data_IF_635258266458
#
_entry.id   IF_635258266458
#
_cell.length_a   1.000
_cell.length_b   1.000
_cell.length_c   1.000
_cell.angle_alpha   90.00
_cell.angle_beta   90.00
_cell.angle_gamma   90.00
#
_symmetry.space_group_name_H-M   'P 1'
#
loop_
_entity.id
_entity.type
_entity.pdbx_description
1 polymer ?
#
# COMPACT_ATOMS: atom_id res chain seq x y z
N UNK A 1 -0.98 -16.77 18.00
CA UNK A 1 -1.55 -15.09 18.66
C UNK A 1 -0.84 -14.45 18.16
N UNK A 2 -2.01 -13.14 17.71
CA UNK A 2 -1.45 -12.58 16.95
C UNK A 2 -0.48 -11.27 17.52
N UNK A 3 0.62 -10.56 17.82
CA UNK A 3 0.78 -9.83 18.87
C UNK A 3 0.69 -8.28 18.72
N UNK A 4 0.05 -7.42 19.20
CA UNK A 4 -0.15 -5.94 19.12
C UNK A 4 0.20 -5.08 20.22
N UNK A 5 1.40 -6.04 20.78
CA UNK A 5 1.85 -4.89 21.34
C UNK A 5 3.14 -4.36 21.42
N UNK A 6 3.48 -3.97 19.89
CA UNK A 6 4.16 -3.25 19.49
C UNK A 6 3.19 -2.05 18.99
N UNK A 7 1.49 -2.02 18.54
CA UNK A 7 0.79 -1.43 17.94
C UNK A 7 0.78 -0.30 18.86
N UNK A 8 0.42 -0.72 20.41
CA UNK A 8 -0.15 -0.15 21.78
C UNK A 8 1.15 0.59 21.79
N UNK A 9 2.48 -0.10 22.20
CA UNK A 9 3.74 0.77 22.46
C UNK A 9 3.91 2.10 21.76
N UNK A 10 3.65 2.01 20.44
CA UNK A 10 3.73 3.18 19.28
C UNK A 10 2.37 4.17 18.77
N UNK A 11 1.34 3.47 20.08
CA UNK A 11 0.12 4.08 19.62
C UNK A 11 -0.63 5.50 21.05
N UNK A 12 -0.58 6.63 20.46
CA UNK A 12 -1.55 7.41 21.62
C UNK A 12 -2.92 7.43 21.21
N UNK A 13 -3.28 8.49 21.76
CA UNK A 13 -4.83 8.88 21.57
C UNK A 13 -5.19 9.58 20.21
N UNK A 14 -3.81 10.07 19.43
CA UNK A 14 -3.96 10.45 18.40
C UNK A 14 -4.11 9.31 17.32
N UNK A 15 -3.30 8.52 17.10
CA UNK A 15 -2.58 7.79 16.12
C UNK A 15 -1.47 6.49 16.54
N UNK A 16 -0.79 6.54 15.72
CA UNK A 16 0.39 5.11 15.19
C UNK A 16 1.63 6.60 15.20
N UNK A 17 2.54 6.69 15.87
CA UNK A 17 3.95 7.17 15.52
C UNK A 17 5.01 6.84 14.64
N UNK A 18 5.02 7.51 13.77
CA UNK A 18 5.95 7.12 12.81
C UNK A 18 7.13 6.36 12.92
N UNK A 19 8.03 6.44 13.72
CA UNK A 19 9.29 5.57 13.87
C UNK A 19 9.87 5.86 15.85
N UNK A 20 10.55 4.30 15.82
CA UNK A 20 10.91 3.97 16.83
C UNK A 20 12.48 3.83 16.87
N UNK A 21 13.13 4.25 17.87
CA UNK A 21 14.42 3.92 17.91
C UNK A 21 14.88 2.79 19.26
N UNK A 22 14.83 1.68 18.87
CA UNK A 22 15.05 0.13 19.84
C UNK A 22 13.65 -0.04 20.45
N UNK A 23 12.50 -0.03 19.91
CA UNK A 23 11.35 0.24 20.53
C UNK A 23 11.07 1.38 21.19
N UNK A 24 11.44 2.37 21.55
CA UNK A 24 11.44 3.68 22.01
C UNK A 24 10.95 4.58 21.26
N UNK A 25 9.50 5.22 21.37
CA UNK A 25 8.73 5.87 19.69
C UNK A 25 9.82 7.14 19.90
N UNK A 26 9.71 7.73 18.54
CA UNK A 26 10.44 9.26 18.20
C UNK A 26 9.18 10.25 18.36
N UNK A 27 9.10 10.94 19.25
CA UNK A 27 8.13 11.79 19.37
C UNK A 27 7.99 12.61 18.45
N UNK A 28 9.43 13.30 18.08
CA UNK A 28 9.45 14.11 16.75
C UNK A 28 9.29 14.24 15.98
N UNK A 29 8.89 12.69 15.08
CA UNK A 29 8.73 12.51 13.79
C UNK A 29 6.93 12.40 13.74
N UNK A 30 6.63 12.55 14.68
CA UNK A 30 5.10 12.76 14.53
C UNK A 30 4.31 11.36 14.07
N UNK A 31 3.24 11.83 13.13
CA UNK A 31 2.47 10.72 12.68
C UNK A 31 2.13 10.65 10.91
N UNK A 32 2.02 9.40 10.26
CA UNK A 32 1.70 9.66 9.25
C UNK A 32 0.37 8.51 8.82
N UNK A 33 -0.38 9.32 7.69
CA UNK A 33 -1.48 8.79 7.06
C UNK A 33 -0.88 7.14 6.57
N UNK A 34 0.39 7.04 5.81
CA UNK A 34 0.92 6.00 5.27
C UNK A 34 0.99 4.69 6.55
N UNK A 35 1.49 5.25 8.04
CA UNK A 35 1.81 4.50 8.99
C UNK A 35 0.66 3.69 9.80
N UNK A 36 -0.45 4.55 9.72
CA UNK A 36 -1.82 4.90 10.41
C UNK A 36 -2.79 3.82 9.10
N UNK A 37 -2.91 3.98 7.87
CA UNK A 37 -3.95 3.37 7.15
C UNK A 37 -3.27 1.71 7.15
N UNK A 38 -2.04 1.27 7.09
CA UNK A 38 -1.50 -0.11 7.29
C UNK A 38 -1.86 -0.81 8.40
N UNK A 39 -1.96 0.17 9.67
CA UNK A 39 -2.27 -0.35 11.16
C UNK A 39 -3.93 -0.82 11.02
N UNK A 40 -4.59 -0.01 10.11
CA UNK A 40 -6.04 -0.31 10.47
C UNK A 40 -6.28 -0.66 9.44
N UNK A 41 -5.58 -1.29 8.04
CA UNK A 41 -5.34 -2.27 7.15
C UNK A 41 -5.79 -4.04 8.00
N UNK A 42 -3.94 -3.65 8.87
CA UNK A 42 -4.20 -5.29 9.48
C UNK A 42 -5.51 -5.23 10.15
N UNK A 43 -5.63 -4.36 11.83
CA UNK A 43 -6.61 -4.83 12.14
C UNK A 43 -7.75 -5.14 11.49
N UNK A 44 -8.19 -4.43 10.29
CA UNK A 44 -9.64 -5.28 9.45
C UNK A 44 -9.14 -6.14 9.28
N UNK A 45 -8.64 -7.13 8.59
CA UNK A 45 -8.12 -8.27 8.21
C UNK A 45 -7.60 -9.10 9.20
N UNK A 46 -7.68 -8.95 10.75
CA UNK A 46 -7.65 -9.51 11.54
C UNK A 46 -9.28 -10.58 12.17
N UNK A 47 -9.59 -11.36 12.53
CA UNK A 47 -10.49 -12.17 13.22
C UNK A 47 -11.09 -11.33 14.10
N UNK A 48 -12.41 -11.50 14.59
CA UNK A 48 -12.85 -10.32 15.41
C UNK A 48 -12.17 -10.52 16.73
N UNK A 49 -12.12 -11.57 17.43
CA UNK A 49 -11.89 -11.28 18.52
C UNK A 49 -10.50 -11.47 18.85
N UNK A 50 -9.46 -11.00 17.89
CA UNK A 50 -7.82 -10.99 18.11
C UNK A 50 -7.80 -9.30 17.63
N UNK A 51 -8.83 -8.39 17.40
CA UNK A 51 -8.62 -7.11 17.15
C UNK A 51 -8.73 -6.39 18.57
N UNK A 52 -8.39 -5.14 18.38
CA UNK A 52 -8.12 -4.06 19.81
C UNK A 52 -9.08 -3.48 18.88
N UNK A 53 -10.63 -2.89 19.35
CA UNK A 53 -11.34 -1.81 19.09
C UNK A 53 -10.93 -0.86 19.38
N UNK A 54 -10.39 -0.25 20.13
CA UNK A 54 -9.79 0.94 20.79
C UNK A 54 -8.50 1.70 19.81
N UNK A 55 -8.13 0.56 18.72
CA UNK A 55 -6.60 0.39 18.06
C UNK A 55 -7.63 1.07 16.35
N UNK A 56 -8.73 0.38 16.67
CA UNK A 56 -9.25 0.19 15.17
C UNK A 56 -9.64 1.92 15.17
N UNK A 57 -10.50 2.25 16.76
CA UNK A 57 -11.18 3.31 16.55
C UNK A 57 -10.00 4.99 16.32
N UNK A 58 -8.93 4.86 16.94
CA UNK A 58 -8.08 5.25 16.51
C UNK A 58 -7.69 5.70 15.47
N UNK A 59 -7.21 4.84 14.59
CA UNK A 59 -6.63 4.48 13.49
C UNK A 59 -7.71 5.19 12.63
N UNK A 60 -9.11 5.02 12.34
CA UNK A 60 -9.70 5.25 11.58
C UNK A 60 -10.20 7.01 11.89
N UNK A 61 -10.23 6.75 12.86
CA UNK A 61 -10.02 8.58 13.63
C UNK A 61 -9.33 9.61 12.84
N UNK A 62 -8.11 8.85 12.80
CA UNK A 62 -7.09 9.80 12.27
C UNK A 62 -7.22 9.42 11.05
N UNK A 63 -7.21 8.61 10.18
CA UNK A 63 -7.70 8.95 8.60
C UNK A 63 -8.88 9.66 8.47
N UNK A 64 -9.43 9.59 9.14
CA UNK A 64 -11.13 10.97 8.65
C UNK A 64 -10.40 12.23 8.97
N UNK A 65 -9.71 12.46 10.30
CA UNK A 65 -8.98 14.08 10.23
C UNK A 65 -8.01 14.38 8.94
N UNK A 66 -6.90 13.62 8.62
CA UNK A 66 -5.97 13.67 7.45
C UNK A 66 -6.85 13.89 5.99
N UNK A 67 -8.02 13.32 6.12
CA UNK A 67 -8.89 13.83 5.12
C UNK A 67 -9.37 15.01 4.32
N UNK A 68 -9.05 15.66 3.58
CA UNK A 68 -8.93 16.87 2.74
C UNK A 68 -10.52 17.12 1.98
N UNK A 69 -11.20 17.82 1.62
CA UNK A 69 -12.31 18.55 1.17
C UNK A 69 -12.33 17.79 -0.31
N UNK A 70 -11.07 17.74 -1.11
CA UNK A 70 -11.21 17.34 -2.33
C UNK A 70 -11.27 15.81 -2.46
N UNK A 71 -10.87 15.30 -1.10
CA UNK A 71 -10.67 13.74 -0.75
C UNK A 71 -9.60 13.29 -0.81
N UNK A 72 -8.98 13.55 -1.10
CA UNK A 72 -6.94 13.39 -0.86
C UNK A 72 -6.86 13.16 0.76
N UNK A 73 -6.08 12.93 1.16
CA UNK A 73 -5.30 12.90 2.16
C UNK A 73 -3.65 12.73 2.08
N UNK A 74 -3.54 14.23 3.69
CA UNK A 74 -2.30 14.55 4.01
C UNK A 74 -1.72 13.11 4.41
N UNK A 75 -0.60 13.58 4.28
CA UNK A 75 0.15 12.56 4.81
C UNK A 75 0.56 13.38 5.94
N UNK A 76 1.21 14.21 6.56
CA UNK A 76 2.13 13.98 7.62
C UNK A 76 1.29 14.98 9.02
N UNK A 77 1.52 14.87 10.09
CA UNK A 77 0.53 15.41 11.06
C UNK A 77 1.84 15.34 12.60
N UNK A 78 2.03 16.53 13.09
CA UNK A 78 3.33 16.75 13.90
C UNK A 78 2.60 16.41 15.37
N UNK A 79 3.35 16.32 16.38
CA UNK A 79 2.93 15.98 17.37
C UNK A 79 2.17 17.49 18.31
N UNK A 80 2.38 18.35 17.88
CA UNK A 80 1.30 19.04 18.22
C UNK A 80 -0.32 19.61 17.15
N UNK A 81 0.06 18.53 16.27
CA UNK A 81 -1.56 18.46 15.68
C UNK A 81 -0.88 19.76 14.85
N UNK A 82 -0.14 19.84 14.09
CA UNK A 82 0.16 21.03 12.47
C UNK A 82 -0.01 20.16 11.78
N UNK A 83 -0.81 20.01 10.32
CA UNK A 83 -0.58 19.20 9.09
C UNK A 83 0.71 19.99 8.67
N UNK A 84 2.36 18.66 8.12
CA UNK A 84 2.74 18.95 7.30
C UNK A 84 2.12 17.95 5.93
N UNK A 85 1.76 19.28 5.11
CA UNK A 85 1.34 19.46 3.55
C UNK A 85 2.79 19.41 2.78
N UNK A 86 3.41 18.22 2.50
CA UNK A 86 4.75 18.05 1.60
C UNK A 86 3.77 17.54 -0.24
N UNK A 87 3.26 18.61 -0.32
CA UNK A 87 2.55 18.59 -2.01
C UNK A 87 1.40 17.53 -1.96
N UNK A 88 2.00 17.00 -3.38
CA UNK A 88 -0.03 16.51 -3.75
C UNK A 88 0.60 14.78 -3.85
N UNK A 89 1.17 14.20 -2.42
CA UNK A 89 1.21 12.71 -2.49
C UNK A 89 0.12 11.81 -2.66
N UNK A 90 0.20 11.33 -3.77
CA UNK A 90 -1.37 9.70 -4.10
C UNK A 90 -0.80 9.11 -3.47
N UNK A 91 0.07 7.96 -2.85
CA UNK A 91 0.43 7.02 -2.22
C UNK A 91 0.26 7.04 -0.78
N UNK A 92 0.04 8.31 0.11
CA UNK A 92 -0.94 7.59 1.41
C UNK A 92 -2.78 7.93 0.83
N UNK A 93 -3.06 8.44 0.10
CA UNK A 93 -4.28 8.50 -0.45
C UNK A 93 -4.47 7.46 -0.86
N UNK A 94 -3.79 6.48 -1.91
CA UNK A 94 -3.81 5.29 -2.49
C UNK A 94 -4.21 4.30 -1.12
N UNK A 95 -3.12 4.58 -0.34
CA UNK A 95 -2.81 3.68 1.36
C UNK A 95 -4.34 3.58 2.12
N UNK A 96 -4.89 4.89 2.09
CA UNK A 96 -6.11 4.90 3.09
C UNK A 96 -7.13 4.46 2.08
N UNK A 97 -7.45 4.38 0.90
CA UNK A 97 -8.32 4.18 0.43
C UNK A 97 -8.10 2.12 0.59
N UNK A 98 -6.97 1.78 0.49
CA UNK A 98 -6.96 0.40 0.64
C UNK A 98 -7.51 0.12 2.07
N UNK A 99 -7.24 0.92 3.44
CA UNK A 99 -7.47 0.57 4.42
C UNK A 99 -8.70 0.91 4.44
N UNK A 100 -9.87 2.09 3.89
CA UNK A 100 -11.19 2.07 4.68
C UNK A 100 -11.28 1.18 3.48
N UNK A 101 -11.44 0.61 2.54
CA UNK A 101 -11.98 -0.43 2.03
C UNK A 101 -12.11 -1.99 2.42
N UNK A 102 -10.85 -2.09 2.96
CA UNK A 102 -10.79 -3.39 4.27
C UNK A 102 -12.02 -3.03 5.28
N UNK A 103 -11.52 -1.84 6.02
CA UNK A 103 -12.40 -1.54 7.34
C UNK A 103 -14.01 -1.28 6.97
N UNK A 104 -14.36 -1.67 5.77
CA UNK A 104 -16.13 -2.57 5.41
C UNK A 104 -16.36 -3.44 5.89
N UNK A 105 -15.63 -4.55 6.19
CA UNK A 105 -15.79 -5.72 6.99
C UNK A 105 -15.56 -5.26 8.34
N UNK A 106 -15.58 -4.41 9.22
CA UNK A 106 -15.67 -3.76 10.04
C UNK A 106 -16.88 -4.12 11.26
N UNK A 107 -16.94 -3.92 12.39
CA UNK A 107 -18.82 -3.68 12.39
C UNK A 107 -19.30 -2.56 12.68
N UNK A 108 -20.88 -2.21 12.46
CA UNK A 108 -21.60 -0.76 11.79
C UNK A 108 -20.55 0.67 12.33
N UNK A 109 -20.33 0.94 13.59
CA UNK A 109 -19.73 1.83 13.71
C UNK A 109 -18.25 1.93 13.30
N UNK A 110 -17.70 1.05 12.77
CA UNK A 110 -16.67 1.53 11.77
C UNK A 110 -16.50 1.82 10.45
N UNK A 111 -17.74 0.80 10.01
CA UNK A 111 -17.61 0.42 8.92
C UNK A 111 -18.38 1.92 7.67
N UNK A 112 -19.51 2.20 8.42
CA UNK A 112 -20.22 3.74 8.07
C UNK A 112 -19.48 4.56 7.58
N UNK A 113 -18.53 5.02 8.61
CA UNK A 113 -17.35 6.47 8.48
C UNK A 113 -16.74 5.93 7.66
N UNK A 114 -15.88 4.50 7.49
CA UNK A 114 -15.07 4.19 6.61
C UNK A 114 -15.70 3.95 4.81
N UNK A 115 -16.82 4.03 5.12
CA UNK A 115 -17.66 3.84 3.72
C UNK A 115 -17.64 5.49 3.20
N UNK A 116 -17.95 6.51 3.59
CA UNK A 116 -18.26 7.47 3.59
C UNK A 116 -17.21 8.01 3.66
N UNK A 117 -15.78 8.26 3.71
CA UNK A 117 -14.58 8.60 3.32
C UNK A 117 -14.38 8.20 2.39
N UNK A 118 -14.19 6.71 1.92
CA UNK A 118 -14.18 6.37 1.09
C UNK A 118 -14.60 6.98 0.01
N UNK A 119 -15.75 7.18 -0.35
CA UNK A 119 -16.87 7.51 -1.44
C UNK A 119 -16.46 9.08 -1.47
N UNK A 120 -15.91 9.74 -0.56
CA UNK A 120 -15.51 10.76 -0.66
C UNK A 120 -14.11 10.84 -1.59
N UNK A 121 -13.14 9.95 -1.49
CA UNK A 121 -11.98 9.74 -2.07
C UNK A 121 -12.21 9.65 -3.76
N UNK A 122 -13.09 9.11 -4.12
CA UNK A 122 -13.26 8.32 -5.41
C UNK A 122 -13.09 9.74 -6.65
N UNK A 123 -13.26 10.73 -6.48
CA UNK A 123 -13.32 12.09 -7.02
C UNK A 123 -11.72 11.85 -7.42
N UNK A 124 -10.72 12.05 -6.58
CA UNK A 124 -9.80 12.31 -6.20
C UNK A 124 -8.62 11.19 -6.77
N UNK A 125 -9.12 10.08 -7.05
CA UNK A 125 -8.53 8.77 -7.91
C UNK A 125 -8.27 9.11 -9.23
N UNK A 126 -9.12 9.69 -9.82
CA UNK A 126 -9.20 10.19 -11.49
C UNK A 126 -7.71 10.45 -12.35
N UNK A 127 -7.11 11.23 -11.28
CA UNK A 127 -6.27 12.19 -11.44
C UNK A 127 -4.53 11.83 -11.12
N UNK A 128 -4.26 10.11 -10.43
CA UNK A 128 -3.18 9.89 -9.64
C UNK A 128 -2.54 9.35 -11.45
N UNK A 129 -1.56 9.49 -11.07
CA UNK A 129 -0.52 9.13 -11.64
C UNK A 129 0.40 8.26 -11.62
N UNK A 130 1.18 8.44 -10.01
CA UNK A 130 1.92 7.63 -9.61
C UNK A 130 1.52 5.48 -9.29
N UNK A 131 2.43 5.08 -9.52
CA UNK A 131 1.65 3.96 -10.22
C UNK A 131 1.76 3.10 -8.37
N UNK A 132 1.99 3.53 -7.53
CA UNK A 132 2.10 3.24 -6.33
C UNK A 132 0.59 3.37 -5.39
N UNK A 133 0.25 4.66 -5.52
CA UNK A 133 -0.92 5.32 -5.55
C UNK A 133 -2.44 4.74 -6.37
N UNK A 134 -2.20 4.41 -7.09
CA UNK A 134 -3.02 4.04 -8.17
C UNK A 134 -3.06 2.57 -7.72
N UNK A 135 -1.82 1.65 -7.47
CA UNK A 135 -1.87 0.65 -6.82
C UNK A 135 -2.82 0.18 -5.86
N UNK A 136 -2.64 0.85 -4.56
CA UNK A 136 -2.63 0.78 -3.63
C UNK A 136 -4.18 0.94 -3.42
N UNK A 137 -5.04 2.15 -4.21
CA UNK A 137 -6.45 2.40 -4.36
C UNK A 137 -7.01 1.47 -4.87
N UNK A 138 -6.51 0.82 -6.24
CA UNK A 138 -7.18 -0.08 -7.30
C UNK A 138 -7.29 -1.81 -6.28
N UNK A 139 -6.39 -2.24 -5.58
CA UNK A 139 -6.53 -3.36 -4.67
C UNK A 139 -7.44 -3.61 -3.57
N UNK A 140 -7.81 -2.24 -2.69
CA UNK A 140 -8.33 -2.08 -2.31
C UNK A 140 -9.86 -1.83 -2.83
N UNK A 141 -10.32 -1.45 -3.80
CA UNK A 141 -11.66 -1.09 -4.78
C UNK A 141 -11.55 -2.59 -5.48
N UNK A 142 -10.88 -3.22 -5.31
CA UNK A 142 -11.50 -4.61 -5.93
C UNK A 142 -11.70 -5.34 -5.00
N UNK A 143 -11.67 -5.33 -3.69
CA UNK A 143 -12.44 -5.87 -2.84
C UNK A 143 -13.62 -5.66 -2.81
N UNK A 144 -14.26 -4.93 -3.28
CA UNK A 144 -16.19 -3.85 -3.05
C UNK A 144 -16.38 -4.25 -4.48
N UNK A 145 -16.25 -5.11 -4.86
CA UNK A 145 -16.98 -5.74 -6.17
C UNK A 145 -18.39 -4.79 -6.36
N UNK A 146 -18.96 -3.81 -6.52
CA UNK A 146 -20.18 -2.57 -6.91
C UNK A 146 -20.15 -1.77 -6.79
N UNK A 147 -20.42 -0.52 -7.97
CA UNK A 147 -20.59 0.73 -7.93
C UNK A 147 -21.02 1.99 -6.82
N UNK A 148 -19.84 2.78 -7.12
CA UNK A 148 -19.15 3.41 -7.81
C UNK A 148 -17.65 2.45 -7.79
N UNK A 149 -17.40 2.20 -6.95
CA UNK A 149 -16.21 1.75 -6.68
C UNK A 149 -15.46 0.38 -7.88
N UNK A 150 -16.65 0.04 -8.94
CA UNK A 150 -15.89 -0.76 -9.74
C UNK A 150 -15.54 0.00 -11.02
N UNK A 151 -16.22 1.16 -11.35
CA UNK A 151 -15.77 1.78 -12.05
C UNK A 151 -14.67 2.59 -11.70
N UNK A 152 -14.03 3.03 -10.87
CA UNK A 152 -13.23 3.54 -9.78
C UNK A 152 -11.92 2.60 -10.12
N UNK A 153 -12.55 1.36 -9.80
CA UNK A 153 -11.11 0.05 -9.80
C UNK A 153 -10.57 -0.19 -11.41
N UNK A 154 -11.45 -0.06 -12.85
CA UNK A 154 -10.98 0.06 -14.32
C UNK A 154 -10.66 1.35 -14.31
N UNK A 155 -10.70 2.03 -14.39
CA UNK A 155 -10.27 3.60 -14.66
C UNK A 155 -8.66 3.61 -13.89
N UNK A 156 -8.47 2.91 -12.39
CA UNK A 156 -7.36 3.08 -12.11
C UNK A 156 -6.26 1.70 -12.80
N UNK A 157 -6.86 0.73 -13.12
CA UNK A 157 -6.40 -0.17 -13.51
C UNK A 157 -6.10 -0.60 -15.16
N UNK A 158 -6.80 0.41 -15.74
CA UNK A 158 -6.44 0.81 -17.23
C UNK A 158 -4.96 1.88 -17.01
N UNK A 159 -5.32 2.70 -16.34
CA UNK A 159 -4.02 3.67 -15.80
C UNK A 159 -2.57 2.89 -15.74
N UNK A 160 -2.61 1.76 -15.18
CA UNK A 160 -1.74 0.72 -14.61
C UNK A 160 -1.20 -0.18 -15.83
N UNK A 161 -2.29 -0.53 -16.74
CA UNK A 161 -2.06 -0.93 -17.64
C UNK A 161 -1.51 -0.50 -18.94
N UNK A 162 -1.34 0.95 -18.89
CA UNK A 162 -0.85 1.73 -19.97
C UNK A 162 0.44 1.95 -19.82
N UNK A 163 0.95 2.24 -18.44
CA UNK A 163 1.93 2.07 -17.71
C UNK A 163 2.97 1.23 -17.83
N UNK A 164 2.37 -0.16 -17.89
CA UNK A 164 3.39 -1.11 -18.35
C UNK A 164 3.31 -1.57 -19.55
N UNK A 165 2.79 -1.05 -20.40
CA UNK A 165 2.64 -1.71 -22.04
C UNK A 165 3.86 -0.43 -22.55
N UNK A 166 3.86 0.66 -22.10
CA UNK A 166 4.74 1.28 -22.57
C UNK A 166 6.32 0.92 -21.59
N UNK A 167 6.42 0.05 -20.51
CA UNK A 167 7.41 0.08 -20.39
C UNK A 167 8.70 -1.18 -21.12
N UNK A 168 10.00 -0.65 -21.86
CA UNK A 168 10.83 -1.41 -21.91
C UNK A 168 10.67 -2.46 -22.47
N UNK A 169 10.73 -3.42 -23.21
CA UNK A 169 10.82 -5.37 -23.44
C UNK A 169 12.30 -5.35 -22.16
N UNK A 170 13.54 -4.40 -22.08
CA UNK A 170 14.02 -5.23 -21.54
C UNK A 170 14.49 -4.62 -19.93
N UNK A 171 13.37 -3.63 -19.88
CA UNK A 171 13.33 -3.17 -18.57
C UNK A 171 11.45 -3.36 -18.14
N UNK A 172 11.12 -4.25 -17.91
CA UNK A 172 9.27 -4.74 -18.38
C UNK A 172 8.67 -3.50 -16.72
N UNK A 173 9.37 -2.61 -15.79
CA UNK A 173 8.81 -1.99 -14.80
C UNK A 173 8.48 -0.99 -15.82
N UNK A 174 7.28 0.09 -15.55
CA UNK A 174 7.46 1.24 -15.47
C UNK A 174 8.21 1.99 -14.70
N UNK A 175 9.74 2.44 -14.93
CA UNK A 175 10.31 3.34 -13.96
C UNK A 175 11.32 2.82 -13.26
N UNK A 176 11.72 3.51 -12.40
CA UNK A 176 12.87 2.55 -11.44
C UNK A 176 12.38 2.45 -10.40
N UNK A 177 12.99 1.14 -9.66
CA UNK A 177 13.17 0.90 -9.16
C UNK A 177 13.47 1.06 -7.80
N UNK A 178 12.49 1.82 -6.70
CA UNK A 178 12.41 2.28 -5.59
C UNK A 178 11.97 1.47 -4.35
N UNK A 179 10.61 1.20 -3.41
CA UNK A 179 10.20 0.69 -2.54
C UNK A 179 8.67 0.28 -2.71
N UNK A 180 8.35 -0.94 -2.16
CA UNK A 180 6.88 -1.57 -2.68
C UNK A 180 7.15 -1.86 -3.98
N UNK A 181 8.17 -1.71 -5.33
CA UNK A 181 7.87 -2.15 -6.61
C UNK A 181 6.99 -3.52 -6.94
N UNK A 182 6.62 -4.94 -6.02
CA UNK A 182 5.12 -5.52 -6.27
C UNK A 182 4.30 -5.07 -6.37
N UNK A 183 3.98 -3.80 -5.74
CA UNK A 183 2.59 -3.44 -5.56
C UNK A 183 2.00 -3.17 -7.00
N UNK A 184 2.49 -1.97 -7.55
CA UNK A 184 1.69 -2.31 -8.92
C UNK A 184 1.84 -3.48 -9.65
N UNK A 185 2.62 -4.50 -9.80
CA UNK A 185 2.68 -6.02 -10.25
C UNK A 185 1.58 -6.56 -9.69
N UNK A 186 1.61 -6.48 -8.67
CA UNK A 186 0.02 -7.20 -7.92
C UNK A 186 -1.08 -6.93 -8.10
N UNK A 187 -1.46 -5.33 -8.35
CA UNK A 187 -2.38 -4.58 -8.47
C UNK A 187 -2.92 -4.95 -10.19
N UNK A 188 -1.85 -4.86 -10.84
CA UNK A 188 -1.94 -5.05 -12.56
C UNK A 188 -2.94 -6.54 -12.78
N UNK A 189 -2.09 -7.22 -12.18
CA UNK A 189 -2.89 -8.79 -12.18
C UNK A 189 -4.13 -8.88 -11.63
N UNK A 190 -4.02 -8.50 -10.69
CA UNK A 190 -5.06 -8.29 -9.65
C UNK A 190 -6.63 -7.63 -10.75
N UNK A 191 -6.21 -6.61 -11.51
CA UNK A 191 -6.75 -6.00 -12.36
C UNK A 191 -7.28 -6.82 -13.51
N UNK A 192 -6.53 -7.39 -14.07
CA UNK A 192 -6.23 -8.68 -15.32
C UNK A 192 -7.32 -9.79 -14.90
N UNK A 193 -7.26 -10.13 -13.92
CA UNK A 193 -8.35 -11.26 -13.47
C UNK A 193 -9.60 -10.84 -13.53
N UNK A 194 -9.74 -10.07 -12.53
CA UNK A 194 -10.96 -9.12 -12.52
C UNK A 194 -11.58 -8.80 -13.67
N UNK A 195 -11.11 -8.40 -14.49
CA UNK A 195 -12.11 -7.68 -15.24
C UNK A 195 -11.15 -8.14 -16.74
N UNK A 196 -10.99 -9.31 -16.58
CA UNK A 196 -10.60 -10.51 -17.88
C UNK A 196 -9.83 -9.94 -18.90
N UNK A 197 -8.37 -8.61 -18.52
CA UNK A 197 -7.85 -8.35 -19.40
C UNK A 197 -6.29 -8.87 -19.35
N UNK A 198 -6.30 -10.14 -20.14
CA UNK A 198 -5.29 -11.21 -20.69
C UNK A 198 -3.95 -10.24 -20.70
N UNK A 199 -3.92 -9.30 -20.98
CA UNK A 199 -2.29 -8.33 -21.40
C UNK A 199 -2.06 -7.95 -20.45
N UNK A 200 -2.62 -7.54 -18.86
CA UNK A 200 -2.74 -6.79 -18.30
C UNK A 200 -2.07 -7.99 -16.97
N UNK A 201 -2.37 -9.28 -17.23
CA UNK A 201 -1.84 -10.77 -16.97
C UNK A 201 -0.89 -10.81 -17.21
N UNK A 202 -0.32 -11.10 -18.78
CA UNK A 202 1.12 -11.12 -18.59
C UNK A 202 2.09 -10.21 -18.89
N UNK A 203 1.77 -8.91 -18.88
CA UNK A 203 2.43 -7.98 -18.38
C UNK A 203 2.99 -8.38 -16.78
N UNK A 204 2.23 -8.71 -16.16
CA UNK A 204 1.98 -8.33 -14.50
C UNK A 204 3.14 -9.75 -14.64
N UNK A 205 2.85 -10.48 -15.05
CA UNK A 205 3.65 -11.96 -15.16
C UNK A 205 5.10 -11.70 -15.11
N UNK A 206 5.89 -10.98 -16.81
CA UNK A 206 6.75 -10.59 -17.03
C UNK A 206 7.53 -9.79 -16.27
N UNK A 207 7.07 -8.46 -15.75
CA UNK A 207 7.22 -7.74 -14.55
C UNK A 207 7.78 -8.57 -13.36
N UNK A 208 6.88 -9.55 -12.77
CA UNK A 208 6.80 -10.16 -11.60
C UNK A 208 8.77 -10.86 -12.06
N UNK A 209 8.41 -11.78 -12.95
CA UNK A 209 9.84 -12.17 -13.24
C UNK A 209 11.16 -11.55 -13.42
N UNK A 210 11.00 -10.42 -13.52
CA UNK A 210 11.98 -8.97 -14.15
C UNK A 210 12.43 -8.99 -12.38
N UNK A 211 11.46 -8.61 -11.44
CA UNK A 211 11.44 -8.37 -10.07
C UNK A 211 11.98 -9.37 -9.25
N UNK A 212 12.20 -10.97 -9.31
CA UNK A 212 12.47 -11.73 -9.11
C UNK A 212 13.98 -11.84 -9.18
N UNK A 213 14.50 -11.86 -10.49
CA UNK A 213 15.64 -11.61 -11.05
C UNK A 213 16.86 -10.41 -10.22
N UNK A 214 15.87 -9.58 -10.05
CA UNK A 214 16.87 -8.29 -8.62
C UNK A 214 16.76 -8.45 -7.45
N UNK A 215 15.79 -8.72 -7.35
CA UNK A 215 15.60 -9.48 -5.82
C UNK A 215 16.11 -10.48 -5.07
N UNK A 216 16.68 -11.65 -5.82
CA UNK A 216 16.43 -12.67 -5.30
C UNK A 216 18.02 -13.21 -6.19
N UNK A 217 18.63 -13.61 -5.26
CA UNK A 217 20.47 -14.33 -5.27
C UNK A 217 20.32 -15.85 -5.29
N UNK A 218 20.32 -16.53 -5.94
CA UNK A 218 20.56 -17.87 -6.14
C UNK A 218 21.89 -18.26 -5.10
N UNK A 219 21.54 -18.96 -3.81
CA UNK A 219 22.87 -19.55 -2.98
C UNK A 219 23.14 -21.07 -2.96
N UNK A 220 24.04 -21.36 -1.74
CA UNK A 220 24.08 -22.99 -1.59
C UNK A 220 22.98 -23.47 -0.59
N UNK A 221 22.72 -22.24 -0.39
CA UNK A 221 21.38 -23.07 1.12
C UNK A 221 19.57 -22.42 0.59
N UNK A 222 20.04 -22.14 -0.89
CA UNK A 222 18.75 -21.48 -1.69
C UNK A 222 18.60 -19.88 -2.12
N UNK A 223 17.16 -19.28 -1.90
CA UNK A 223 17.30 -18.15 -2.37
C UNK A 223 17.33 -17.12 -1.29
N UNK A 224 18.22 -16.02 -1.39
CA UNK A 224 18.41 -14.75 -0.83
C UNK A 224 18.15 -13.91 -1.28
N UNK A 225 17.13 -12.99 -0.13
CA UNK A 225 16.42 -11.73 -1.19
C UNK A 225 17.58 -10.58 -0.50
N UNK A 226 17.61 -10.03 -1.71
CA UNK A 226 18.32 -9.12 -1.87
C UNK A 226 17.48 -7.71 -2.43
N UNK A 227 17.47 -6.94 -1.01
CA UNK A 227 16.70 -5.68 -0.90
C UNK A 227 17.12 -4.39 -1.50
N UNK A 228 16.42 -3.87 -2.59
CA UNK A 228 16.52 -2.71 -3.03
C UNK A 228 15.52 -1.33 -2.12
N UNK A 229 16.86 -1.02 -1.05
CA UNK A 229 16.88 0.33 -0.60
C UNK A 229 15.99 1.44 -0.88
N UNK A 230 15.87 2.72 -0.39
CA UNK A 230 15.55 3.51 -0.41
C UNK A 230 15.91 4.72 -1.37
N UNK A 231 17.03 4.44 -1.78
CA UNK A 231 17.46 5.17 -3.27
C UNK A 231 17.01 4.76 -4.30
N UNK A 232 16.85 5.09 -5.65
CA UNK A 232 16.19 4.83 -6.97
C UNK A 232 17.61 4.15 -7.32
N UNK A 233 17.03 2.47 -7.94
CA UNK A 233 17.50 1.87 -8.76
C UNK A 233 17.00 2.18 -10.30
N UNK A 234 18.06 2.49 -10.81
CA UNK A 234 17.76 2.66 -12.56
C UNK A 234 19.10 1.27 -13.08
N UNK A 235 18.87 1.27 -14.47
CA UNK A 235 20.03 0.31 -15.18
C UNK A 235 21.29 0.70 -14.49
N UNK A 236 22.17 -0.09 -14.00
CA UNK A 236 23.38 -0.71 -14.26
C UNK A 236 23.76 0.40 -13.05
N UNK A 237 22.54 1.14 -12.13
CA UNK A 237 23.36 1.01 -10.72
C UNK A 237 23.38 0.22 -9.51
N UNK A 238 24.20 0.46 -8.64
CA UNK A 238 24.78 -0.22 -7.51
C UNK A 238 23.21 -0.24 -6.60
N UNK A 239 22.86 -1.59 -6.05
CA UNK A 239 21.77 -1.46 -4.69
C UNK A 239 22.15 -0.77 -3.72
N UNK A 240 21.03 0.03 -3.33
CA UNK A 240 21.58 0.64 -1.86
C UNK A 240 20.98 0.06 -0.61
N UNK A 241 21.95 -0.03 0.58
CA UNK A 241 21.34 -0.44 1.34
C UNK A 241 20.30 -0.32 2.22
N UNK A 242 19.46 -1.43 3.02
CA UNK A 242 19.25 -1.22 4.03
C UNK A 242 17.86 -1.03 4.89
N UNK A 243 17.04 0.33 4.37
CA UNK A 243 16.32 0.31 5.38
C UNK A 243 14.59 -0.47 4.85
N UNK A 244 14.55 -1.28 4.39
CA UNK A 244 13.17 -1.90 3.51
C UNK A 244 13.37 -3.08 3.44
N UNK A 245 13.80 -3.86 3.63
CA UNK A 245 13.94 -5.17 3.76
C UNK A 245 13.34 -6.19 4.04
N UNK A 246 12.41 -5.86 5.13
CA UNK A 246 11.30 -7.03 5.79
C UNK A 246 10.30 -6.99 4.91
N UNK A 247 9.87 -5.45 4.32
CA UNK A 247 8.36 -4.70 3.44
C UNK A 247 9.23 -5.58 2.54
N UNK A 248 10.36 -5.48 1.58
CA UNK A 248 10.13 -5.87 0.26
C UNK A 248 10.21 -7.48 0.22
N UNK A 249 10.44 -8.31 0.84
CA UNK A 249 10.54 -9.31 1.03
C UNK A 249 9.00 -9.78 1.16
N UNK A 250 8.32 -9.40 2.51
CA UNK A 250 6.93 -9.55 2.57
C UNK A 250 5.84 -9.42 1.32
N UNK A 251 6.07 -8.20 0.47
CA UNK A 251 5.60 -7.93 -0.30
C UNK A 251 6.10 -8.52 -1.68
N UNK A 252 7.36 -9.26 -1.97
CA UNK A 252 7.47 -10.00 -2.72
C UNK A 252 6.53 -11.56 -2.85
N UNK A 253 6.99 -11.86 -1.28
CA UNK A 253 6.27 -13.20 -0.98
C UNK A 253 5.28 -13.16 -1.39
N UNK A 254 3.83 -12.14 -0.92
CA UNK A 254 2.55 -11.70 -1.42
C UNK A 254 1.96 -12.02 -2.95
N UNK A 255 2.95 -11.00 -3.20
CA UNK A 255 3.05 -11.51 -4.84
C UNK A 255 3.02 -12.56 -5.58
N UNK A 256 3.85 -13.46 -5.06
CA UNK A 256 4.23 -15.00 -5.78
C UNK A 256 2.66 -16.10 -4.89
N UNK A 257 2.31 -15.41 -3.89
CA UNK A 257 1.53 -16.58 -3.27
C UNK A 257 0.04 -16.20 -4.26
N UNK A 258 -0.59 -14.88 -4.90
CA UNK A 258 -1.06 -14.26 -5.40
C UNK A 258 -0.73 -15.10 -6.67
N UNK A 259 0.11 -14.93 -7.50
CA UNK A 259 -0.03 -15.78 -8.60
C UNK A 259 0.01 -17.01 -8.65
N UNK A 260 0.10 -17.90 -7.45
CA UNK A 260 0.15 -18.94 -7.31
C UNK A 260 1.57 -19.85 -7.69
N UNK A 261 2.43 -18.81 -7.95
CA UNK A 261 3.52 -19.34 -7.80
C UNK A 261 4.32 -19.45 -6.68
N UNK A 262 5.17 -21.40 -6.74
CA UNK A 262 6.09 -21.25 -5.81
C UNK A 262 7.54 -20.52 -5.93
N UNK A 263 7.80 -19.40 -4.43
CA UNK A 263 9.07 -18.92 -4.00
C UNK A 263 10.31 -20.32 -3.90
#
# INVERSE_FOLDING_TARGET
MFGLGWLRALTDARGLLEHAHHGVPRLGEGYTTDDNARALLYLSLLPEGARDEGLVRTYLAFLLHMQKEDGRFRNGLTLDGRFEDEGEAEDPTGRAVLALAAAQRLPPPYAGPAREALLRALPALEGFTSLRGRAYALLGLLALPKEPFLEAAEALGEGLLRAFREAEPAWPYPGPLTYANHRPVEALYAYGLAFRRQEAVALARRALAFLKEHYFTPGEEGLFFDPVGSRVVARGRDKPLFEQRPREAKCALHAHLRFGERV
#
